data_IF_162280120586
#
_entry.id   IF_162280120586
#
_cell.length_a   1.000
_cell.length_b   1.000
_cell.length_c   1.000
_cell.angle_alpha   90.00
_cell.angle_beta   90.00
_cell.angle_gamma   90.00
#
_symmetry.space_group_name_H-M   'P 1'
#
loop_
_entity.id
_entity.type
_entity.pdbx_description
1 polymer ?
#
# COMPACT_ATOMS: atom_id res chain seq x y z
N UNK A 1 7.16 15.11 -19.93
CA UNK A 1 8.47 15.25 -19.73
C UNK A 1 8.83 14.15 -19.15
N UNK A 2 9.82 13.33 -19.19
CA UNK A 2 10.81 12.03 -19.07
C UNK A 2 11.42 12.19 -17.63
N UNK A 3 10.49 10.94 -16.32
CA UNK A 3 10.93 11.50 -15.19
C UNK A 3 12.39 10.54 -14.71
N UNK A 4 12.76 10.88 -13.68
CA UNK A 4 14.19 10.28 -13.84
C UNK A 4 13.52 9.27 -12.47
N UNK A 5 13.96 8.06 -12.60
CA UNK A 5 13.83 6.99 -11.76
C UNK A 5 13.69 7.28 -9.86
N UNK A 6 12.93 6.40 -9.44
CA UNK A 6 13.14 6.73 -7.94
C UNK A 6 14.46 5.83 -7.27
N UNK A 7 14.94 6.69 -6.36
CA UNK A 7 16.02 5.79 -5.65
C UNK A 7 15.48 5.21 -4.43
N UNK A 8 14.38 4.37 -4.86
CA UNK A 8 13.84 3.09 -4.10
C UNK A 8 13.26 2.27 -5.19
N UNK A 9 12.68 0.95 -4.55
CA UNK A 9 11.66 -0.14 -5.25
C UNK A 9 10.69 0.08 -4.22
N UNK A 10 9.37 0.10 -4.81
CA UNK A 10 8.11 -0.27 -3.96
C UNK A 10 7.49 -1.52 -4.33
N UNK A 11 6.54 -2.01 -4.24
CA UNK A 11 5.51 -2.78 -4.68
C UNK A 11 5.07 -2.72 -5.75
N UNK A 12 4.71 -1.41 -6.09
CA UNK A 12 4.03 -1.26 -7.18
C UNK A 12 4.70 -1.02 -8.03
N UNK A 13 5.87 -0.52 -8.32
CA UNK A 13 7.35 -0.65 -9.28
C UNK A 13 7.46 -1.94 -9.42
N UNK A 14 7.66 -3.05 -8.83
CA UNK A 14 8.26 -4.27 -8.79
C UNK A 14 6.89 -5.02 -9.52
N UNK A 15 5.60 -4.81 -9.62
CA UNK A 15 4.57 -5.26 -10.36
C UNK A 15 4.29 -4.41 -11.98
N UNK A 16 4.82 -3.42 -11.79
CA UNK A 16 4.88 -2.80 -13.04
C UNK A 16 5.95 -3.13 -14.05
N UNK A 17 7.05 -3.44 -13.57
CA UNK A 17 8.30 -4.32 -13.82
C UNK A 17 7.84 -5.50 -14.30
N UNK A 18 7.01 -6.41 -13.31
CA UNK A 18 7.26 -7.67 -13.88
C UNK A 18 6.12 -7.69 -15.34
N UNK A 19 4.98 -6.70 -15.36
CA UNK A 19 3.95 -6.50 -16.07
C UNK A 19 5.01 -6.00 -17.49
N UNK A 20 6.09 -5.65 -17.76
CA UNK A 20 6.49 -4.78 -18.72
C UNK A 20 5.79 -3.37 -19.03
N UNK A 21 5.56 -2.64 -18.30
CA UNK A 21 4.46 -1.21 -17.74
C UNK A 21 6.10 -0.58 -16.97
N UNK A 22 6.82 -0.76 -16.54
CA UNK A 22 7.89 0.60 -15.62
C UNK A 22 8.26 1.42 -16.48
N UNK A 23 8.49 1.25 -17.71
CA UNK A 23 8.96 2.23 -18.54
C UNK A 23 7.69 3.09 -18.80
N UNK A 24 7.09 2.61 -19.10
CA UNK A 24 5.83 3.63 -19.56
C UNK A 24 5.48 4.10 -17.93
N UNK A 25 5.03 3.87 -17.11
CA UNK A 25 4.51 4.06 -16.11
C UNK A 25 5.41 5.13 -15.27
N UNK A 26 7.35 4.70 -14.82
CA UNK A 26 7.72 5.50 -14.18
C UNK A 26 8.97 6.68 -14.66
N UNK A 27 8.78 6.11 -16.10
CA UNK A 27 10.20 7.49 -16.84
C UNK A 27 9.33 8.19 -17.70
N UNK A 28 8.28 7.51 -18.35
CA UNK A 28 7.30 8.35 -19.15
C UNK A 28 6.30 9.05 -18.40
N UNK A 29 5.70 8.50 -17.52
CA UNK A 29 5.00 9.03 -16.90
C UNK A 29 3.35 8.73 -16.83
N UNK A 30 3.47 7.93 -18.17
CA UNK A 30 1.81 7.88 -18.35
C UNK A 30 1.03 6.73 -16.91
N UNK A 31 0.32 7.45 -16.60
CA UNK A 31 -0.67 6.64 -15.85
C UNK A 31 -1.95 6.20 -16.03
N UNK A 32 -2.29 5.19 -15.69
CA UNK A 32 -3.38 4.25 -16.47
C UNK A 32 -4.56 4.55 -15.31
N UNK A 33 -5.08 5.22 -15.21
CA UNK A 33 -5.82 4.95 -13.34
C UNK A 33 -7.25 4.16 -14.04
N UNK A 34 -7.75 3.48 -13.14
CA UNK A 34 -9.07 3.31 -13.38
C UNK A 34 -10.29 3.66 -12.27
N UNK A 35 -11.47 3.80 -12.79
CA UNK A 35 -12.49 4.52 -11.37
C UNK A 35 -12.49 3.29 -10.19
N UNK A 36 -11.68 2.31 -10.09
CA UNK A 36 -11.64 1.27 -8.67
C UNK A 36 -11.13 2.19 -8.34
N UNK A 37 -9.10 2.50 -9.18
CA UNK A 37 -8.09 3.23 -8.50
C UNK A 37 -8.81 4.66 -7.91
N UNK A 38 -9.47 5.70 -8.32
CA UNK A 38 -9.52 6.61 -8.14
C UNK A 38 -10.62 6.67 -7.25
N UNK A 39 -11.90 5.55 -7.04
CA UNK A 39 -12.21 5.29 -5.77
C UNK A 39 -11.66 4.91 -4.55
N UNK A 40 -10.57 3.83 -4.51
CA UNK A 40 -9.72 3.57 -3.60
C UNK A 40 -9.04 4.92 -2.78
N UNK A 41 -8.72 5.60 -3.94
CA UNK A 41 -7.69 6.97 -3.58
C UNK A 41 -8.33 8.20 -2.74
N UNK A 42 -9.66 7.88 -3.35
CA UNK A 42 -11.02 8.78 -2.86
C UNK A 42 -11.10 8.53 -1.04
N UNK A 43 -11.09 7.33 -0.86
CA UNK A 43 -11.47 6.67 0.40
C UNK A 43 -10.03 6.63 1.09
N UNK A 44 -8.79 6.43 0.89
CA UNK A 44 -7.51 6.75 1.58
C UNK A 44 -7.92 8.02 2.08
N UNK A 45 -7.30 8.96 1.07
CA UNK A 45 -7.43 10.52 1.45
C UNK A 45 -8.44 11.01 2.44
N UNK A 46 -9.93 10.43 1.73
CA UNK A 46 -10.85 10.59 3.06
C UNK A 46 -10.76 10.39 4.07
N UNK A 47 -9.95 9.39 4.74
CA UNK A 47 -10.24 8.88 5.88
C UNK A 47 -8.38 9.25 6.65
N UNK A 48 -8.01 9.51 5.73
CA UNK A 48 -6.44 10.84 6.32
C UNK A 48 -6.83 11.96 6.49
N UNK A 49 -7.77 13.02 6.09
CA UNK A 49 -8.28 14.01 6.32
C UNK A 49 -9.50 14.18 6.87
N UNK A 50 -10.35 13.10 7.22
CA UNK A 50 -11.19 13.57 7.80
C UNK A 50 -12.50 13.86 7.48
N UNK A 51 -12.81 13.49 6.21
CA UNK A 51 -13.75 13.49 5.18
C UNK A 51 -15.13 13.58 5.68
N UNK A 52 -16.02 14.45 5.18
CA UNK A 52 -17.36 13.81 5.70
C UNK A 52 -18.29 13.78 4.33
N UNK A 53 -17.52 13.39 3.70
CA UNK A 53 -18.32 12.70 2.10
C UNK A 53 -18.61 11.50 2.67
N UNK A 54 -20.07 10.86 2.38
CA UNK A 54 -21.19 10.06 2.83
C UNK A 54 -20.15 8.82 2.61
N UNK A 55 -19.79 8.50 1.05
CA UNK A 55 -18.80 7.40 1.32
C UNK A 55 -17.44 7.03 2.59
N UNK A 56 -16.38 7.73 2.28
CA UNK A 56 -15.94 8.58 3.46
C UNK A 56 -16.40 7.98 4.93
N UNK A 57 -17.62 8.42 5.20
CA UNK A 57 -18.10 8.21 6.51
C UNK A 57 -18.77 6.82 6.28
N UNK A 58 -19.00 6.04 5.45
CA UNK A 58 -19.36 4.81 5.28
C UNK A 58 -18.37 3.62 5.64
N UNK A 59 -17.12 4.03 4.68
CA UNK A 59 -16.08 2.90 5.29
C UNK A 59 -15.45 3.60 6.29
N UNK A 60 -14.96 4.65 7.08
CA UNK A 60 -15.04 4.89 8.27
C UNK A 60 -15.83 4.45 9.44
N UNK A 61 -17.12 3.99 9.16
CA UNK A 61 -17.51 2.69 10.38
C UNK A 61 -16.94 1.36 10.13
N UNK A 62 -16.37 0.91 8.67
CA UNK A 62 -16.15 -0.24 9.33
C UNK A 62 -14.70 -0.65 8.99
N UNK A 63 -13.56 0.73 8.87
CA UNK A 63 -12.52 0.47 8.68
C UNK A 63 -11.87 0.67 10.13
N UNK A 64 -10.83 -0.07 10.86
CA UNK A 64 -10.59 -0.16 12.20
C UNK A 64 -10.06 1.05 12.57
N UNK A 65 -10.00 1.45 13.86
CA UNK A 65 -8.89 2.97 14.09
C UNK A 65 -7.70 2.59 14.19
N UNK A 66 -6.35 3.05 13.65
CA UNK A 66 -4.54 2.56 13.70
C UNK A 66 -4.46 3.86 14.11
N UNK A 67 -3.23 3.44 14.86
CA UNK A 67 -2.11 4.79 15.39
C UNK A 67 -2.11 5.53 14.17
N UNK A 68 -1.92 4.76 12.96
CA UNK A 68 -0.84 6.12 12.37
C UNK A 68 -1.85 5.34 10.35
N UNK A 69 -2.08 6.36 9.87
CA UNK A 69 -2.71 6.12 8.36
C UNK A 69 -1.29 6.29 7.39
N UNK A 70 -1.54 5.59 5.96
CA UNK A 70 -0.73 5.85 5.08
C UNK A 70 1.00 5.97 5.37
N UNK A 71 1.46 5.24 6.61
CA UNK A 71 3.07 5.06 6.73
C UNK A 71 3.91 4.77 6.24
N UNK A 72 4.61 5.35 6.02
CA UNK A 72 6.01 4.88 4.63
C UNK A 72 6.97 4.75 5.42
N UNK A 73 7.42 3.78 5.23
CA UNK A 73 9.24 3.38 5.85
C UNK A 73 9.88 3.01 4.82
N UNK A 74 11.40 3.26 4.74
CA UNK A 74 12.48 2.67 3.49
C UNK A 74 13.15 2.46 4.51
N UNK A 75 13.86 1.09 4.26
CA UNK A 75 14.75 0.16 4.98
C UNK A 75 15.73 0.00 3.27
N UNK A 76 17.22 0.00 3.75
CA UNK A 76 18.05 -0.38 3.02
C UNK A 76 18.35 -2.02 3.21
N UNK A 77 17.64 -2.61 2.37
CA UNK A 77 17.86 -4.09 2.37
C UNK A 77 18.61 -4.89 1.52
N UNK A 78 20.11 -5.53 1.65
CA UNK A 78 20.96 -6.16 0.54
C UNK A 78 21.83 -4.97 0.09
N UNK A 79 21.58 -3.58 0.20
CA UNK A 79 22.25 -2.33 -0.60
C UNK A 79 20.46 -1.84 -1.52
N UNK A 80 19.50 -2.57 -1.41
CA UNK A 80 18.90 -2.30 -1.90
C UNK A 80 17.83 -1.31 -1.16
N UNK A 81 17.41 0.23 -1.52
CA UNK A 81 16.54 0.98 -0.36
C UNK A 81 14.80 0.47 -1.11
N UNK A 82 14.41 -0.13 -0.39
CA UNK A 82 12.98 -1.05 -0.40
C UNK A 82 11.90 0.35 0.53
N UNK A 83 10.99 0.83 -0.25
CA UNK A 83 10.03 1.79 0.81
C UNK A 83 8.52 0.83 0.07
N UNK A 84 8.05 1.23 1.45
CA UNK A 84 6.67 0.67 1.78
C UNK A 84 5.62 1.79 2.21
N UNK A 85 4.19 1.54 2.06
CA UNK A 85 3.48 2.73 2.28
C UNK A 85 2.23 2.21 3.00
N UNK A 86 1.98 1.98 4.18
CA UNK A 86 1.05 0.90 4.54
C UNK A 86 -0.05 1.74 4.94
N UNK A 87 -1.61 1.32 4.97
CA UNK A 87 -2.52 2.35 5.06
C UNK A 87 -3.13 2.40 6.12
N UNK A 88 -2.58 1.58 7.12
CA UNK A 88 -2.89 1.32 8.40
C UNK A 88 -1.79 0.47 9.04
N UNK A 89 -0.94 1.49 10.38
CA UNK A 89 0.00 1.25 10.93
C UNK A 89 -0.02 1.28 12.45
N UNK A 90 -0.04 0.09 13.55
CA UNK A 90 0.34 0.16 14.75
C UNK A 90 2.00 0.26 15.31
N UNK A 91 2.29 0.39 15.92
CA UNK A 91 3.66 0.11 16.46
C UNK A 91 3.50 -0.97 17.21
N UNK A 92 2.44 -0.64 18.48
CA UNK A 92 2.45 -1.46 19.68
C UNK A 92 0.89 -1.81 19.95
N UNK A 93 0.09 -2.41 19.57
CA UNK A 93 0.62 -3.92 18.93
C UNK A 93 1.40 -3.56 17.49
N UNK A 94 2.81 -4.69 17.11
CA UNK A 94 3.08 -4.03 16.13
C UNK A 94 2.73 -5.11 15.08
N UNK A 95 1.33 -3.75 14.10
CA UNK A 95 0.22 -4.31 13.04
C UNK A 95 0.78 -4.02 11.81
N UNK A 96 0.05 -4.43 10.90
CA UNK A 96 -0.11 -3.91 9.58
C UNK A 96 -1.51 -4.22 8.99
N UNK A 97 -1.79 -2.79 8.92
CA UNK A 97 -3.79 -3.37 8.28
C UNK A 97 -3.65 -2.20 6.39
N UNK A 98 -3.90 -3.39 5.45
CA UNK A 98 -4.42 -2.86 4.13
C UNK A 98 -5.64 -2.98 3.80
N UNK A 99 -6.14 -2.16 3.21
CA UNK A 99 -7.57 -1.74 3.20
C UNK A 99 -7.55 -2.02 1.28
N UNK A 100 -8.59 -2.81 1.47
CA UNK A 100 -9.18 -2.85 -0.37
C UNK A 100 -10.15 -2.14 -0.37
N UNK A 101 -10.78 -2.00 -1.33
CA UNK A 101 -11.86 -1.17 -1.98
C UNK A 101 -12.81 -1.86 -3.22
N UNK A 102 -12.23 -2.82 -3.97
CA UNK A 102 -12.68 -3.29 -5.05
C UNK A 102 -13.77 -4.19 -4.89
N UNK A 103 -14.29 -4.71 -5.91
CA UNK A 103 -15.53 -4.95 -6.11
C UNK A 103 -15.54 -6.64 -5.82
N UNK A 104 -14.67 -7.49 -6.25
CA UNK A 104 -13.89 -8.72 -6.11
C UNK A 104 -13.18 -9.22 -4.95
N UNK A 105 -13.82 -10.07 -4.50
CA UNK A 105 -13.26 -10.50 -3.13
C UNK A 105 -12.02 -10.50 -2.95
N UNK A 106 -11.38 -11.03 -2.14
CA UNK A 106 -10.22 -10.84 -1.43
C UNK A 106 -10.02 -12.43 -1.36
N UNK A 107 -9.72 -13.67 -1.52
CA UNK A 107 -9.61 -15.01 -0.92
C UNK A 107 -8.49 -15.02 -0.69
N UNK A 108 -7.63 -16.02 0.56
CA UNK A 108 -5.86 -16.17 0.54
C UNK A 108 -5.19 -16.15 -0.33
N UNK A 109 -5.63 -17.09 -1.34
CA UNK A 109 -5.23 -17.30 -2.41
C UNK A 109 -4.73 -16.43 -3.56
N UNK A 110 -5.25 -15.48 -3.06
CA UNK A 110 -5.36 -13.65 -3.83
C UNK A 110 -4.23 -12.85 -2.89
N UNK A 111 -4.27 -12.88 -1.92
CA UNK A 111 -3.20 -12.27 -0.66
C UNK A 111 -2.12 -13.38 -1.08
N UNK A 112 -2.07 -14.56 -1.16
CA UNK A 112 -0.50 -15.30 -1.39
C UNK A 112 0.23 -14.51 -2.49
N UNK A 113 -1.10 -14.91 -4.11
CA UNK A 113 -0.04 -14.33 -4.81
C UNK A 113 0.40 -13.03 -4.99
N UNK A 114 -0.21 -11.53 -4.00
CA UNK A 114 0.02 -10.52 -3.84
C UNK A 114 0.95 -10.62 -2.99
N UNK A 115 2.42 -10.31 -3.48
CA UNK A 115 3.51 -10.34 -2.83
C UNK A 115 3.74 -8.73 -1.53
N UNK A 116 2.42 -8.00 -1.67
CA UNK A 116 2.85 -7.02 -1.14
C UNK A 116 2.68 -6.90 0.30
N UNK A 117 2.06 -7.73 1.01
CA UNK A 117 2.15 -8.16 2.35
C UNK A 117 3.19 -8.58 3.15
N UNK A 118 3.79 -9.45 2.31
CA UNK A 118 5.25 -10.23 2.21
C UNK A 118 6.34 -9.04 2.30
N UNK A 119 6.17 -8.40 1.50
CA UNK A 119 7.19 -7.16 1.31
C UNK A 119 7.16 -6.10 2.26
N UNK A 120 5.95 -5.94 3.09
CA UNK A 120 5.90 -4.90 4.26
C UNK A 120 6.35 -5.95 5.13
N UNK A 121 6.03 -7.01 5.75
CA UNK A 121 6.11 -7.93 6.63
C UNK A 121 7.58 -7.49 6.68
N UNK A 122 8.40 -8.19 5.50
CA UNK A 122 9.76 -7.75 4.99
C UNK A 122 10.37 -6.71 5.93
N UNK A 123 10.16 -5.38 5.18
CA UNK A 123 10.87 -4.14 5.72
C UNK A 123 10.52 -3.82 6.83
N UNK A 124 9.24 -3.85 7.92
CA UNK A 124 8.72 -3.90 8.96
C UNK A 124 9.39 -4.55 9.92
N UNK A 125 10.32 -5.91 9.45
CA UNK A 125 10.66 -7.14 10.24
C UNK A 125 12.47 -6.67 10.26
N UNK A 126 12.43 -6.04 8.89
CA UNK A 126 14.01 -5.19 8.80
C UNK A 126 14.68 -4.61 9.81
N UNK A 127 13.15 -3.14 9.97
CA UNK A 127 13.35 -2.19 11.17
C UNK A 127 13.31 -2.60 12.53
N UNK A 128 12.14 -3.45 12.74
CA UNK A 128 11.95 -4.09 14.00
C UNK A 128 12.79 -5.03 14.83
N UNK A 129 12.81 -5.64 14.10
CA UNK A 129 13.29 -7.05 13.90
C UNK A 129 12.49 -7.81 15.15
N UNK A 130 11.06 -7.66 14.58
CA UNK A 130 10.08 -8.57 14.63
C UNK A 130 8.99 -7.93 13.54
N UNK A 131 8.56 -9.52 13.45
CA UNK A 131 7.19 -9.83 12.22
C UNK A 131 5.84 -9.13 12.63
N UNK A 132 5.20 -8.57 12.04
CA UNK A 132 3.76 -7.61 12.28
C UNK A 132 2.74 -8.59 12.17
N UNK A 133 1.77 -8.47 13.10
CA UNK A 133 0.58 -8.68 12.62
C UNK A 133 0.18 -8.64 11.20
N UNK A 134 -0.15 -9.17 10.08
CA UNK A 134 -0.67 -8.75 9.04
C UNK A 134 -2.64 -8.75 8.69
N UNK A 135 -2.94 -7.80 8.71
CA UNK A 135 -4.43 -8.16 8.16
C UNK A 135 -4.48 -7.14 6.86
N UNK A 136 -5.82 -8.14 5.90
CA UNK A 136 -6.27 -7.48 4.71
C UNK A 136 -7.79 -7.12 5.22
N UNK A 137 -8.40 -6.35 4.81
CA UNK A 137 -9.60 -5.86 4.83
C UNK A 137 -10.26 -5.02 3.64
N UNK A 138 -11.43 -5.91 3.18
CA UNK A 138 -12.30 -5.79 2.08
C UNK A 138 -13.55 -5.29 2.45
#
# INVERSE_FOLDING_TARGET
MAKNPKNYISYSQLISWEKGKYYEEYILGVRRESVEMDFGKKIADGLESGSNEKDVEFFRMWIPEVAEREKEITETIEGLPIKIKMDGFDEKPLKVSEYKTGKTPWTQGKVDKADQLTIYSMVVWHKYKKYPELTLIW
#
